data_IF_993959209178
#
_entry.id   IF_993959209178
#
_cell.length_a   1.000
_cell.length_b   1.000
_cell.length_c   1.000
_cell.angle_alpha   90.00
_cell.angle_beta   90.00
_cell.angle_gamma   90.00
#
_symmetry.space_group_name_H-M   'P 1'
#
loop_
_entity.id
_entity.type
_entity.pdbx_description
1 polymer ?
#
# COMPACT_ATOMS: atom_id res chain seq x y z
N UNK A 1 9.52 4.66 -8.74
CA UNK A 1 8.13 5.73 -8.89
C UNK A 1 7.89 6.11 -7.47
N UNK A 2 7.62 7.33 -7.42
CA UNK A 2 6.88 7.74 -6.50
C UNK A 2 5.29 8.35 -6.34
N UNK A 3 5.10 8.17 -4.76
CA UNK A 3 3.41 8.24 -4.90
C UNK A 3 3.38 9.73 -3.69
N UNK A 4 2.21 10.53 -4.08
CA UNK A 4 2.29 11.36 -2.81
C UNK A 4 0.79 11.19 -2.12
N UNK A 5 1.06 11.02 -0.40
CA UNK A 5 -0.25 10.46 0.55
C UNK A 5 -0.28 11.50 1.07
N UNK A 6 0.50 12.76 1.40
CA UNK A 6 0.50 13.78 2.63
C UNK A 6 1.16 15.00 2.33
N UNK A 7 0.14 16.11 2.68
CA UNK A 7 0.96 17.24 2.64
C UNK A 7 0.50 18.41 4.23
N UNK A 8 0.99 18.85 5.01
CA UNK A 8 2.54 18.06 5.47
C UNK A 8 3.51 16.64 4.88
N UNK A 9 4.10 16.35 4.55
CA UNK A 9 4.71 14.85 4.40
C UNK A 9 5.66 14.89 5.40
N UNK A 10 6.08 14.42 6.39
CA UNK A 10 7.29 14.22 7.34
C UNK A 10 7.94 12.56 7.46
N UNK A 11 7.53 12.02 6.44
CA UNK A 11 8.51 10.91 6.26
C UNK A 11 8.18 10.14 5.09
N UNK A 12 8.97 9.66 4.30
CA UNK A 12 9.23 8.84 2.82
C UNK A 12 9.33 7.07 3.40
N UNK A 13 8.61 6.73 3.11
CA UNK A 13 8.92 4.97 3.01
C UNK A 13 9.21 4.56 1.84
N UNK A 14 10.08 3.62 1.73
CA UNK A 14 10.84 3.16 0.49
C UNK A 14 10.64 1.62 0.29
N UNK A 15 9.53 1.12 -0.60
CA UNK A 15 8.94 0.15 -1.10
C UNK A 15 9.85 -0.56 -2.02
N UNK A 16 10.31 -2.01 -2.01
CA UNK A 16 11.09 -2.92 -2.03
C UNK A 16 10.30 -3.70 -2.98
N UNK A 17 9.32 -4.15 -3.88
CA UNK A 17 9.14 -5.50 -4.79
C UNK A 17 10.14 -6.35 -5.20
N UNK A 18 10.36 -7.86 -4.90
CA UNK A 18 11.08 -8.61 -4.71
C UNK A 18 10.67 -8.91 -6.26
N UNK A 19 11.32 -9.39 -7.23
CA UNK A 19 10.74 -10.06 -8.79
C UNK A 19 9.95 -11.73 -8.41
N UNK A 20 9.00 -11.73 -9.04
CA UNK A 20 8.43 -13.21 -8.62
C UNK A 20 8.91 -14.15 -9.29
N UNK A 21 8.72 -15.57 -9.28
CA UNK A 21 9.51 -16.57 -9.82
C UNK A 21 9.48 -16.70 -11.33
N UNK A 22 8.49 -16.41 -12.06
CA UNK A 22 7.89 -16.07 -13.43
C UNK A 22 8.41 -14.77 -13.47
N UNK A 23 9.03 -13.62 -12.86
CA UNK A 23 8.88 -12.29 -13.70
C UNK A 23 10.64 -12.17 -13.80
N UNK A 24 11.10 -11.94 -15.27
CA UNK A 24 12.75 -11.47 -15.30
C UNK A 24 13.22 -10.36 -14.45
N UNK A 25 13.91 -11.26 -13.18
CA UNK A 25 14.68 -10.67 -12.33
C UNK A 25 15.09 -8.77 -11.86
N UNK A 26 14.14 -8.34 -11.89
CA UNK A 26 14.60 -6.60 -11.68
C UNK A 26 13.48 -6.71 -10.45
N UNK A 27 14.23 -6.26 -9.78
CA UNK A 27 13.71 -6.02 -8.16
C UNK A 27 12.72 -3.86 -8.58
N UNK A 28 11.50 -4.04 -8.14
CA UNK A 28 11.28 -2.57 -8.59
C UNK A 28 11.10 -2.06 -7.26
N UNK A 29 11.40 -0.45 -6.97
CA UNK A 29 11.47 0.64 -5.99
C UNK A 29 10.61 1.27 -5.82
N UNK A 30 9.77 1.99 -5.11
CA UNK A 30 8.89 3.11 -4.78
C UNK A 30 8.57 3.80 -3.68
N UNK A 31 8.72 4.74 -3.94
CA UNK A 31 8.72 5.81 -2.65
C UNK A 31 7.16 6.73 -2.78
N UNK A 32 7.17 6.03 -1.32
CA UNK A 32 5.76 6.87 -0.73
C UNK A 32 5.73 8.35 0.28
N UNK A 33 5.52 9.02 0.31
CA UNK A 33 5.29 9.83 0.58
C UNK A 33 4.54 10.40 1.93
N UNK A 34 3.84 9.89 3.22
CA UNK A 34 3.20 9.85 3.92
C UNK A 34 3.57 10.78 4.92
N UNK A 35 1.97 10.36 5.97
CA UNK A 35 1.61 11.36 7.13
C UNK A 35 2.39 10.24 8.47
N UNK A 36 3.60 10.78 9.54
CA UNK A 36 4.02 9.31 10.09
C UNK A 36 3.10 9.39 11.49
N UNK A 37 2.01 10.54 11.30
CA UNK A 37 1.52 10.53 12.48
C UNK A 37 -0.09 9.36 12.45
N UNK A 38 -0.50 9.54 11.01
CA UNK A 38 -1.62 8.95 10.25
C UNK A 38 -1.12 7.07 10.40
N UNK A 39 0.13 7.21 9.99
CA UNK A 39 0.51 5.67 10.11
C UNK A 39 0.38 5.12 11.51
N UNK A 40 1.21 6.05 12.53
CA UNK A 40 1.13 5.40 14.04
C UNK A 40 -0.02 5.16 14.41
N UNK A 41 -1.10 5.85 14.16
CA UNK A 41 -2.91 6.10 14.67
C UNK A 41 -3.22 4.79 14.11
N UNK A 42 -2.79 4.28 12.66
CA UNK A 42 -3.31 3.36 11.72
C UNK A 42 -3.22 2.00 12.36
N UNK A 43 -1.88 1.57 13.30
CA UNK A 43 -1.50 0.67 13.64
C UNK A 43 -0.14 0.37 14.59
N UNK A 44 0.03 -0.79 16.27
CA UNK A 44 0.98 -0.55 16.65
C UNK A 44 2.50 -0.54 15.95
N UNK A 45 2.56 -1.35 14.78
CA UNK A 45 3.08 -1.91 13.53
C UNK A 45 4.38 -0.63 13.56
N UNK A 46 3.84 0.57 13.24
CA UNK A 46 3.71 1.32 12.44
C UNK A 46 4.67 2.23 13.76
N UNK A 47 3.55 2.24 14.99
CA UNK A 47 4.00 3.07 15.98
C UNK A 47 5.46 2.47 16.77
N UNK A 48 5.87 0.99 16.83
CA UNK A 48 7.40 0.69 16.78
C UNK A 48 8.34 1.16 16.08
N UNK A 49 8.13 0.80 14.40
CA UNK A 49 8.93 1.07 13.96
C UNK A 49 9.87 2.80 13.80
N UNK A 50 8.37 3.40 14.17
CA UNK A 50 8.70 5.52 14.16
C UNK A 50 8.86 5.69 15.60
N UNK A 51 9.49 4.62 16.65
CA UNK A 51 9.52 5.18 17.96
C UNK A 51 10.87 5.35 18.09
N UNK A 52 11.35 6.07 19.42
CA UNK A 52 12.24 6.95 19.55
C UNK A 52 13.91 5.92 19.83
N UNK A 53 13.88 4.33 19.73
CA UNK A 53 14.70 3.62 19.56
C UNK A 53 15.53 3.03 18.10
N UNK A 54 14.42 3.84 17.03
CA UNK A 54 14.94 3.82 15.60
C UNK A 54 14.94 4.91 15.10
N UNK A 55 14.36 5.86 15.60
CA UNK A 55 14.57 7.48 15.17
C UNK A 55 15.95 7.79 15.80
N UNK A 56 17.20 7.25 15.73
CA UNK A 56 18.80 7.43 15.87
C UNK A 56 18.90 9.05 14.74
N UNK A 57 18.11 8.45 13.89
CA UNK A 57 18.73 9.95 12.59
C UNK A 57 16.80 10.60 12.63
N UNK A 58 17.08 11.84 12.86
CA UNK A 58 15.76 12.43 12.59
C UNK A 58 15.18 12.25 10.74
N UNK A 59 15.68 11.40 10.34
CA UNK A 59 15.64 11.20 8.58
C UNK A 59 15.83 9.93 8.17
N UNK A 60 15.41 9.01 9.29
CA UNK A 60 15.00 7.71 8.80
C UNK A 60 13.53 7.51 8.19
N UNK A 61 14.15 7.16 6.78
CA UNK A 61 13.39 6.85 6.08
C UNK A 61 12.92 4.81 5.78
N UNK A 62 12.07 4.45 6.55
CA UNK A 62 11.81 2.78 6.34
C UNK A 62 12.06 2.03 5.37
N UNK A 63 12.59 1.28 5.07
CA UNK A 63 12.46 0.10 4.05
C UNK A 63 11.79 -0.82 4.44
N UNK A 64 10.52 -1.10 3.49
CA UNK A 64 9.56 -2.63 3.14
C UNK A 64 9.83 -3.09 2.20
N UNK A 65 9.97 -4.38 2.58
CA UNK A 65 10.36 -5.22 1.66
C UNK A 65 9.28 -6.65 1.46
N UNK A 66 8.76 -6.82 0.10
CA UNK A 66 8.34 -8.67 0.19
C UNK A 66 6.77 -7.57 -0.04
N UNK A 67 6.45 -6.78 -0.80
CA UNK A 67 5.10 -5.84 -0.54
C UNK A 67 5.13 -5.95 -1.92
N UNK A 68 4.43 -6.11 -2.78
CA UNK A 68 4.24 -5.34 -3.86
C UNK A 68 3.39 -3.64 -3.98
N UNK A 69 3.95 -2.82 -4.66
CA UNK A 69 4.26 -1.06 -4.70
C UNK A 69 2.72 -1.02 -4.91
N UNK A 70 1.90 -1.72 -6.03
CA UNK A 70 0.66 -1.37 -5.91
C UNK A 70 -0.01 -2.00 -4.33
N UNK A 71 0.17 -3.01 -4.38
CA UNK A 71 -0.36 -3.27 -2.54
C UNK A 71 0.24 -2.76 -1.18
N UNK A 72 1.07 -1.77 -1.69
CA UNK A 72 1.44 -0.17 -0.67
C UNK A 72 0.44 0.46 -0.81
N UNK A 73 0.33 1.07 -2.41
CA UNK A 73 -0.34 1.81 -2.83
C UNK A 73 -1.83 2.24 -2.49
N UNK A 74 -2.85 1.16 -2.49
CA UNK A 74 -3.97 0.83 -1.95
C UNK A 74 -4.01 0.75 -0.66
N UNK A 75 -3.10 0.44 0.11
CA UNK A 75 -3.09 0.48 1.40
C UNK A 75 -2.98 1.43 2.36
N UNK A 76 -1.89 2.09 1.63
CA UNK A 76 -1.49 3.84 2.20
C UNK A 76 -2.37 4.82 1.82
N UNK A 77 -3.06 4.70 0.70
CA UNK A 77 -4.37 5.45 0.22
C UNK A 77 -5.15 5.42 0.94
N UNK A 78 -5.86 4.53 1.79
CA UNK A 78 -6.77 4.05 2.65
C UNK A 78 -6.15 4.65 4.35
N UNK A 79 -5.26 4.61 4.58
CA UNK A 79 -4.89 5.37 5.65
C UNK A 79 -4.57 6.80 5.33
N UNK A 80 -4.19 7.08 4.51
CA UNK A 80 -4.35 8.85 3.86
C UNK A 80 -5.74 9.40 3.78
N UNK A 81 -6.43 8.57 3.19
CA UNK A 81 -7.76 8.92 2.85
C UNK A 81 -7.47 9.62 1.31
N UNK A 82 -6.39 9.03 0.69
CA UNK A 82 -6.27 9.38 -1.00
C UNK A 82 -6.49 7.95 -1.73
N UNK A 83 -7.56 8.57 -2.67
CA UNK A 83 -8.70 7.33 -3.66
C UNK A 83 -7.59 6.60 -4.66
N UNK A 84 -7.41 5.91 -4.50
CA UNK A 84 -6.58 4.57 -5.28
C UNK A 84 -7.60 3.97 -6.47
N UNK A 85 -7.34 4.43 -7.47
CA UNK A 85 -8.08 4.71 -8.54
C UNK A 85 -8.09 2.79 -9.10
N UNK A 86 -9.39 2.86 -8.65
CA UNK A 86 -9.85 0.83 -9.08
C UNK A 86 -9.48 0.06 -10.14
N UNK A 87 -9.52 1.13 -11.19
CA UNK A 87 -9.11 0.83 -12.72
C UNK A 87 -7.60 0.46 -12.79
N UNK A 88 -7.10 0.39 -11.89
CA UNK A 88 -5.68 0.47 -12.31
C UNK A 88 -5.22 -0.99 -11.33
N UNK A 89 -5.90 -1.26 -10.66
CA UNK A 89 -5.83 -2.55 -9.41
C UNK A 89 -6.40 -3.96 -9.63
N UNK A 90 -5.38 -5.00 -10.32
CA UNK A 90 -5.70 -6.40 -10.92
C UNK A 90 -6.29 -7.02 -9.52
N UNK A 91 -6.74 -7.87 -9.97
CA UNK A 91 -6.84 -9.53 -8.86
C UNK A 91 -6.22 -9.74 -8.00
N UNK A 92 -4.73 -9.81 -8.76
CA UNK A 92 -3.79 -10.15 -7.81
C UNK A 92 -3.29 -9.47 -6.95
N UNK A 93 -3.30 -7.69 -7.58
CA UNK A 93 -2.68 -6.57 -6.74
C UNK A 93 -3.63 -6.57 -5.19
N UNK A 94 -5.15 -6.90 -5.15
CA UNK A 94 -6.18 -6.96 -3.77
C UNK A 94 -5.29 -8.39 -3.11
N UNK A 95 -5.32 -9.32 -3.75
CA UNK A 95 -4.45 -10.41 -2.86
C UNK A 95 -3.39 -9.76 -2.11
N UNK A 96 -2.59 -9.27 -3.07
CA UNK A 96 -1.19 -8.29 -2.11
C UNK A 96 -1.82 -7.42 -0.96
N UNK A 97 -2.64 -6.45 -1.46
CA UNK A 97 -2.94 -5.44 -0.74
C UNK A 97 -3.80 -6.30 0.64
N UNK A 98 -4.34 -7.60 0.49
CA UNK A 98 -4.81 -7.92 1.66
C UNK A 98 -3.47 -8.44 2.43
N UNK A 99 -2.84 -9.08 1.86
CA UNK A 99 -1.43 -9.97 2.54
C UNK A 99 -0.90 -8.79 3.35
N UNK A 100 -0.66 -7.43 2.50
CA UNK A 100 -0.14 -6.11 3.50
C UNK A 100 -0.92 -5.92 4.50
N UNK A 101 -2.41 -5.89 4.55
CA UNK A 101 -2.79 -5.64 5.50
C UNK A 101 -3.04 -6.77 6.97
N UNK A 102 -2.58 -7.53 6.34
CA UNK A 102 -1.95 -8.50 7.88
C UNK A 102 -0.66 -8.67 8.35
N UNK A 103 0.19 -8.52 7.16
CA UNK A 103 1.78 -7.78 7.85
C UNK A 103 1.61 -6.93 8.48
N UNK A 104 1.17 -5.59 8.08
CA UNK A 104 0.79 -4.37 9.09
C UNK A 104 0.17 -4.50 10.43
N UNK A 105 -0.67 -5.59 10.39
CA UNK A 105 -1.70 -5.93 11.62
C UNK A 105 -2.81 -5.01 11.34
N UNK A 106 -3.30 -3.94 9.60
CA UNK A 106 -4.49 -3.39 9.56
C UNK A 106 -5.78 -4.43 9.62
N UNK A 107 -6.40 -3.92 10.25
CA UNK A 107 -7.90 -4.20 10.51
C UNK A 107 -8.80 -4.31 8.75
N UNK A 108 -8.77 -5.42 8.38
CA UNK A 108 -9.13 -5.62 6.77
C UNK A 108 -10.61 -5.02 7.04
N UNK A 109 -11.56 -5.10 7.45
CA UNK A 109 -13.07 -3.73 7.52
C UNK A 109 -12.41 -2.57 7.13
N UNK A 110 -11.41 -2.14 7.39
CA UNK A 110 -11.67 -0.37 7.34
C UNK A 110 -11.39 -0.33 5.54
N UNK A 111 -10.75 -1.30 5.44
CA UNK A 111 -10.58 -1.62 3.81
C UNK A 111 -12.22 -1.85 2.74
N UNK A 112 -13.24 -2.24 3.76
CA UNK A 112 -13.75 -2.55 3.01
C UNK A 112 -14.66 -1.73 1.97
N UNK A 113 -15.13 -0.59 2.41
CA UNK A 113 -15.17 0.36 1.38
C UNK A 113 -14.74 0.07 0.44
N UNK A 114 -13.42 0.50 0.28
CA UNK A 114 -12.76 0.52 -0.97
C UNK A 114 -12.57 -0.98 -1.51
N UNK A 115 -12.53 -2.00 -1.42
CA UNK A 115 -12.97 -3.51 -1.89
C UNK A 115 -14.15 -3.51 -2.39
N UNK A 116 -14.84 -2.88 -2.08
CA UNK A 116 -16.84 -2.51 -2.82
C UNK A 116 -17.02 -2.00 -3.77
N UNK A 117 -15.86 -0.39 -3.91
CA UNK A 117 -15.76 0.17 -4.64
C UNK A 117 -15.23 -0.54 -5.79
N UNK A 118 -14.30 -1.59 -5.67
CA UNK A 118 -13.59 -2.31 -6.77
C UNK A 118 -14.21 -3.37 -7.21
N UNK A 119 -14.74 -3.74 -6.54
CA UNK A 119 -16.15 -4.78 -7.02
C UNK A 119 -16.80 -4.56 -7.80
N UNK A 120 -17.62 -3.10 -7.57
CA UNK A 120 -18.15 -2.48 -8.44
C UNK A 120 -17.61 -1.87 -9.82
N UNK A 121 -16.87 -1.91 -9.58
CA UNK A 121 -15.99 -1.74 -11.11
C UNK A 121 -15.60 -2.35 -11.82
N UNK A 122 -15.76 -3.53 -11.19
CA UNK A 122 -15.23 -5.28 -12.02
C UNK A 122 -16.65 -5.40 -12.53
N UNK A 123 -17.50 -5.49 -11.84
CA UNK A 123 -18.70 -5.86 -12.16
C UNK A 123 -19.73 -5.01 -13.57
N UNK A 124 -18.96 -3.81 -13.20
CA UNK A 124 -20.06 -2.43 -14.36
C UNK A 124 -18.94 -2.84 -15.99
N UNK A 125 -17.74 -3.34 -15.56
CA UNK A 125 -16.69 -3.55 -16.52
C UNK A 125 -16.62 -4.91 -17.13
N UNK A 126 -18.01 -5.80 -16.29
CA UNK A 126 -17.84 -7.35 -16.82
C UNK A 126 -19.21 -7.44 -17.70
N UNK A 127 -20.28 -6.79 -18.39
CA UNK A 127 -20.96 -7.31 -19.62
C UNK A 127 -20.15 -7.62 -20.99
N UNK A 128 -18.65 -7.18 -20.74
CA UNK A 128 -18.02 -7.31 -22.04
C UNK A 128 -16.70 -7.99 -21.97
N UNK A 129 -16.52 -8.83 -21.02
CA UNK A 129 -15.34 -9.20 -20.92
C UNK A 129 -14.80 -10.78 -20.36
N UNK A 130 -16.33 -11.39 -20.41
CA UNK A 130 -16.43 -12.62 -20.42
C UNK A 130 -16.83 -13.66 -21.40
N UNK A 131 -16.88 -13.18 -22.92
CA UNK A 131 -17.28 -13.34 -24.21
C UNK A 131 -15.81 -13.93 -24.90
N UNK A 132 -14.52 -13.87 -24.57
CA UNK A 132 -13.83 -14.44 -25.05
C UNK A 132 -13.00 -15.53 -24.40
#
# INVERSE_FOLDING_TARGET
MGFLFATPRDVTLIVIEEPSENDENETKTALFHVDRSKLILSRPYFERIFSSRWEGSRNHNPTLRGDTIKGMEVMLGEIHGVDTKPEAVFVADVWYTIKACNKYQLDPKKQVGWFAQWIKWIDQENPARWED
#
